data_IF_479339790450
#
_entry.id   IF_479339790450
#
_cell.length_a   1.000
_cell.length_b   1.000
_cell.length_c   1.000
_cell.angle_alpha   90.00
_cell.angle_beta   90.00
_cell.angle_gamma   90.00
#
_symmetry.space_group_name_H-M   'P 1'
#
loop_
_entity.id
_entity.type
_entity.pdbx_description
1 polymer ?
#
# COMPACT_ATOMS: atom_id res chain seq x y z
N UNK A 1 -9.06 15.74 21.78
CA UNK A 1 -8.62 14.75 21.27
C UNK A 1 -9.34 13.91 20.50
N UNK A 2 -8.77 13.75 19.47
CA UNK A 2 -9.20 12.24 18.69
C UNK A 2 -8.72 11.35 19.07
N UNK A 3 -9.70 10.33 19.20
CA UNK A 3 -9.19 9.14 19.80
C UNK A 3 -9.31 8.24 17.82
N UNK A 4 -7.99 8.81 17.92
CA UNK A 4 -7.41 7.82 16.63
C UNK A 4 -8.25 6.35 15.94
N UNK A 5 -8.93 6.63 15.53
CA UNK A 5 -9.50 4.58 14.93
C UNK A 5 -8.24 4.40 14.83
N UNK A 6 -8.12 3.15 14.76
CA UNK A 6 -6.77 2.32 15.05
C UNK A 6 -7.07 0.67 13.98
N UNK A 7 -6.13 0.59 13.09
CA UNK A 7 -6.52 -0.76 12.66
C UNK A 7 -4.98 -1.69 12.71
N UNK A 8 -5.17 -2.80 12.31
CA UNK A 8 -4.39 -3.60 11.91
C UNK A 8 -3.67 -3.57 10.65
N UNK A 9 -2.27 -3.89 10.40
CA UNK A 9 -1.71 -4.09 9.33
C UNK A 9 -0.54 -4.88 9.66
N UNK A 10 -0.29 -5.47 8.69
CA UNK A 10 1.14 -6.52 8.28
C UNK A 10 2.49 -4.91 7.53
N UNK A 11 3.15 -5.42 8.46
CA UNK A 11 4.28 -4.60 8.40
C UNK A 11 5.58 -5.27 8.32
N UNK A 12 6.59 -4.43 6.85
CA UNK A 12 8.15 -4.91 7.31
C UNK A 12 8.75 -3.55 8.07
N UNK A 13 9.80 -3.57 8.74
CA UNK A 13 10.82 -2.32 9.40
C UNK A 13 12.16 -3.02 9.12
N UNK A 14 12.68 -3.70 7.75
CA UNK A 14 13.73 -3.93 6.96
C UNK A 14 13.56 -4.64 5.93
N UNK A 15 14.41 -5.13 5.54
CA UNK A 15 14.65 -6.11 4.30
C UNK A 15 14.82 -7.70 5.49
N UNK A 16 14.55 -8.49 4.95
CA UNK A 16 15.02 -9.81 5.38
C UNK A 16 14.06 -10.91 5.02
N UNK A 17 14.07 -12.12 6.20
CA UNK A 17 13.63 -13.41 6.16
C UNK A 17 12.09 -12.75 6.90
N UNK A 18 11.42 -13.82 6.89
CA UNK A 18 9.28 -13.71 7.47
C UNK A 18 9.72 -12.79 9.24
N UNK A 19 11.17 -13.16 9.80
CA UNK A 19 10.99 -12.60 11.28
C UNK A 19 10.83 -10.71 10.92
N UNK A 20 11.10 -9.72 9.54
CA UNK A 20 10.93 -9.01 9.58
C UNK A 20 9.49 -8.39 9.35
N UNK A 21 8.63 -9.37 9.32
CA UNK A 21 7.01 -9.13 9.43
C UNK A 21 6.68 -9.11 10.54
N UNK A 22 5.96 -7.94 10.71
CA UNK A 22 5.29 -7.72 12.54
C UNK A 22 3.97 -7.23 11.95
N UNK A 23 2.85 -7.53 12.81
CA UNK A 23 1.54 -7.12 12.86
C UNK A 23 1.45 -6.01 14.30
N UNK A 24 1.29 -4.81 13.45
CA UNK A 24 1.01 -3.57 14.66
C UNK A 24 -0.26 -3.04 14.20
N UNK A 25 -0.19 -2.04 15.09
CA UNK A 25 -1.85 -1.28 14.94
C UNK A 25 -1.48 -0.10 15.03
N UNK A 26 -1.51 0.09 14.13
CA UNK A 26 -1.49 1.97 13.53
C UNK A 26 -3.08 2.51 13.17
N UNK A 27 -2.70 3.89 13.02
CA UNK A 27 -3.60 4.86 12.57
C UNK A 27 -4.30 4.54 11.69
N UNK A 28 -5.95 4.20 11.39
CA UNK A 28 -6.49 4.13 9.80
C UNK A 28 -6.21 5.38 9.37
N UNK A 29 -5.52 5.48 7.81
CA UNK A 29 -5.45 7.16 7.31
C UNK A 29 -7.13 7.67 6.81
N UNK A 30 -6.41 9.02 6.72
CA UNK A 30 -7.71 9.79 6.09
C UNK A 30 -7.12 10.29 5.00
N UNK A 31 -8.11 9.76 3.88
CA UNK A 31 -8.22 10.18 2.23
C UNK A 31 -8.01 11.30 2.36
N UNK A 32 -6.75 11.76 1.24
CA UNK A 32 -6.29 12.75 1.21
C UNK A 32 -7.19 13.71 -0.27
N UNK A 33 -7.24 14.77 -0.73
CA UNK A 33 -8.13 15.46 -1.74
C UNK A 33 -8.12 14.95 -2.86
N UNK A 34 -8.94 13.95 -3.10
CA UNK A 34 -9.06 13.22 -4.69
C UNK A 34 -9.02 11.63 -4.46
N UNK A 35 -8.43 11.36 -3.03
CA UNK A 35 -8.30 9.84 -2.71
C UNK A 35 -9.51 9.21 -1.86
N UNK A 36 -10.08 8.14 -2.02
CA UNK A 36 -10.70 7.42 -1.13
C UNK A 36 -10.13 6.45 -0.17
N UNK A 37 -10.57 6.01 0.63
CA UNK A 37 -10.58 5.04 1.57
C UNK A 37 -11.07 3.89 1.38
N UNK A 38 -10.35 2.67 1.41
CA UNK A 38 -11.16 1.53 1.32
C UNK A 38 -10.99 0.52 2.32
N UNK A 39 -12.03 -0.07 2.91
CA UNK A 39 -12.07 -0.97 3.99
C UNK A 39 -11.93 -2.30 3.22
N UNK A 40 -10.87 -2.96 3.76
CA UNK A 40 -10.45 -3.95 2.96
C UNK A 40 -11.08 -5.04 3.26
N UNK A 41 -11.34 -6.29 2.60
CA UNK A 41 -12.31 -7.29 3.00
C UNK A 41 -11.19 -8.57 2.66
N UNK A 42 -10.66 -7.89 1.29
CA UNK A 42 -9.92 -9.33 0.52
C UNK A 42 -8.34 -8.79 0.51
N UNK A 43 -7.41 -9.87 0.27
CA UNK A 43 -6.27 -9.52 -0.46
C UNK A 43 -5.46 -10.69 -1.16
N UNK A 44 -4.95 -10.65 -2.14
CA UNK A 44 -4.31 -11.68 -2.51
C UNK A 44 -2.67 -11.56 -2.26
N UNK A 45 -1.66 -12.67 -2.15
CA UNK A 45 -0.53 -12.78 -1.80
C UNK A 45 0.23 -13.19 -3.17
N UNK A 46 0.92 -12.02 -3.32
CA UNK A 46 1.46 -12.54 -4.47
C UNK A 46 3.47 -12.71 -4.63
N UNK A 47 3.85 -13.27 -5.13
CA UNK A 47 5.47 -13.24 -5.24
C UNK A 47 5.93 -12.13 -5.11
N UNK A 48 5.79 -10.82 -5.12
CA UNK A 48 6.38 -9.87 -5.77
C UNK A 48 6.27 -9.27 -3.97
N UNK A 49 5.56 -9.91 -3.04
CA UNK A 49 5.71 -9.59 -1.45
C UNK A 49 6.18 -10.28 -0.91
N UNK A 50 7.11 -11.59 -1.44
CA UNK A 50 7.81 -11.97 -0.66
C UNK A 50 9.61 -11.48 -1.38
N UNK A 51 9.70 -10.74 -2.62
CA UNK A 51 10.58 -10.05 -3.13
C UNK A 51 11.10 -8.69 -2.43
N UNK A 52 9.85 -8.16 -2.05
CA UNK A 52 10.19 -6.84 -1.68
C UNK A 52 10.36 -6.88 -0.52
N UNK A 53 9.99 -7.93 0.75
CA UNK A 53 10.40 -8.56 1.90
C UNK A 53 11.83 -8.26 1.74
N UNK A 54 12.08 -9.17 0.68
CA UNK A 54 13.73 -10.19 0.87
C UNK A 54 14.85 -8.59 0.30
N UNK A 55 14.07 -7.63 -0.26
CA UNK A 55 15.13 -6.37 -0.78
C UNK A 55 15.38 -7.37 -2.40
N UNK A 56 14.76 -8.00 -2.97
CA UNK A 56 15.23 -8.56 -4.47
C UNK A 56 14.92 -6.95 -5.30
N UNK A 57 14.33 -6.04 -5.23
CA UNK A 57 14.09 -5.05 -6.23
C UNK A 57 15.46 -3.98 -5.55
N UNK A 58 15.73 -4.15 -4.97
CA UNK A 58 16.90 -3.02 -4.35
C UNK A 58 16.94 -2.53 -3.24
N UNK A 59 17.86 -2.27 -2.68
CA UNK A 59 18.43 -1.93 -1.27
C UNK A 59 19.08 -0.65 -1.31
N UNK A 60 19.07 -0.20 0.15
CA UNK A 60 19.80 1.33 -0.12
C UNK A 60 21.49 0.80 0.05
N UNK A 61 21.73 -0.21 0.61
CA UNK A 61 22.87 -0.67 0.80
C UNK A 61 23.41 -1.43 -0.61
N UNK A 62 22.79 -2.06 -1.82
CA UNK A 62 23.26 -2.58 -3.29
C UNK A 62 22.19 -1.76 -3.69
N UNK A 63 22.14 -0.87 -4.68
CA UNK A 63 21.25 -0.20 -5.99
C UNK A 63 22.04 -0.61 -7.45
N UNK A 64 22.45 -1.77 -7.54
CA UNK A 64 22.87 -2.19 -8.35
C UNK A 64 22.00 -3.53 -8.10
N UNK A 65 21.68 -4.27 -7.32
CA UNK A 65 20.45 -5.28 -6.74
C UNK A 65 19.02 -4.83 -7.87
N UNK A 66 18.35 -6.21 -8.99
CA UNK A 66 17.70 -6.00 -9.46
C UNK A 66 16.30 -5.27 -8.49
N UNK A 67 15.91 -4.20 -9.41
CA UNK A 67 15.14 -3.41 -9.46
C UNK A 67 13.67 -3.78 -10.13
N UNK A 68 12.52 -3.75 -9.11
CA UNK A 68 11.56 -3.72 -9.88
C UNK A 68 10.35 -2.47 -9.97
N UNK A 69 9.93 -2.49 -10.18
CA UNK A 69 8.75 -1.75 -10.57
C UNK A 69 8.58 -0.55 -9.42
N UNK A 70 8.96 -0.58 -8.52
CA UNK A 70 8.73 0.38 -7.03
C UNK A 70 10.20 0.36 -6.65
N UNK A 71 11.26 0.10 -7.29
CA UNK A 71 12.42 0.36 -6.50
C UNK A 71 12.52 0.73 -5.05
N UNK A 72 14.03 0.99 -4.93
CA UNK A 72 13.69 0.68 -3.30
C UNK A 72 13.22 1.82 -2.35
N UNK A 73 12.33 0.99 -0.92
CA UNK A 73 11.26 1.54 -0.54
C UNK A 73 11.89 1.95 0.93
N UNK A 74 10.91 2.65 1.18
CA UNK A 74 11.11 3.17 3.04
C UNK A 74 10.03 2.44 4.15
N UNK A 75 10.72 2.26 5.17
CA UNK A 75 10.29 1.54 6.16
C UNK A 75 9.64 2.53 7.18
N UNK A 76 8.97 2.46 8.06
CA UNK A 76 7.99 0.85 7.95
C UNK A 76 6.80 0.88 6.66
N UNK A 77 6.93 -0.14 6.26
CA UNK A 77 5.88 0.04 5.40
C UNK A 77 4.71 -1.28 5.36
N UNK A 78 3.26 -0.50 4.82
CA UNK A 78 2.50 -2.03 4.93
C UNK A 78 2.55 -2.54 3.71
N UNK A 79 2.51 -4.24 3.90
CA UNK A 79 2.71 -5.37 2.54
C UNK A 79 1.58 -5.25 1.96
N UNK A 80 1.79 -5.43 0.37
CA UNK A 80 0.80 -6.17 -0.22
C UNK A 80 0.76 -4.74 -1.51
N UNK A 81 0.42 -5.37 -2.57
CA UNK A 81 -0.61 -4.55 -3.79
C UNK A 81 -1.41 -4.85 -4.06
N UNK A 82 -2.51 -6.09 -3.64
CA UNK A 82 -3.60 -6.53 -3.82
C UNK A 82 -4.57 -6.04 -2.97
N UNK A 83 -5.46 -5.19 -3.18
CA UNK A 83 -7.43 -5.37 -2.53
C UNK A 83 -8.30 -5.13 -2.76
N UNK A 84 -9.34 -5.60 -1.71
CA UNK A 84 -10.41 -5.18 -2.70
C UNK A 84 -11.12 -4.89 -1.30
N UNK A 85 -12.34 -4.53 -1.55
CA UNK A 85 -13.21 -4.10 -0.19
C UNK A 85 -14.40 -2.83 -1.26
N UNK A 86 -14.63 -1.88 0.24
CA UNK A 86 -15.76 -1.13 0.16
C UNK A 86 -14.92 0.04 0.28
N UNK A 87 -15.15 1.18 -0.71
CA UNK A 87 -15.02 2.89 -0.13
C UNK A 87 -15.89 2.97 1.23
N UNK A 88 -14.79 3.46 2.01
CA UNK A 88 -15.81 3.69 3.52
C UNK A 88 -15.33 5.21 3.85
N UNK A 89 -14.77 6.48 2.95
CA UNK A 89 -14.63 7.26 2.92
C UNK A 89 -13.86 7.88 2.08
N UNK A 90 -14.29 9.47 1.73
CA UNK A 90 -13.94 9.69 0.71
C UNK A 90 -13.12 11.25 0.95
N UNK A 91 -12.02 11.61 0.04
CA UNK A 91 -11.10 13.34 0.21
C UNK A 91 -12.21 14.27 -0.26
N UNK A 92 -11.47 15.42 -0.24
CA UNK A 92 -12.11 16.34 -0.70
C UNK A 92 -12.37 16.64 -1.97
N UNK A 93 -12.86 16.74 -3.05
CA UNK A 93 -13.08 16.58 -4.33
C UNK A 93 -13.65 15.39 -5.01
N UNK A 94 -13.76 14.38 -4.68
CA UNK A 94 -14.04 12.79 -4.63
C UNK A 94 -15.74 12.78 -4.35
N UNK A 95 -16.17 12.55 -5.15
CA UNK A 95 -17.77 12.42 -5.45
C UNK A 95 -18.55 11.59 -3.87
N UNK A 96 -19.07 11.67 -3.24
CA UNK A 96 -19.35 11.60 -2.01
C UNK A 96 -20.71 9.79 -2.71
N UNK A 97 -21.04 9.46 -3.88
CA UNK A 97 -21.86 8.42 -3.93
C UNK A 97 -21.29 7.21 -4.57
N UNK A 98 -19.57 7.60 -4.49
CA UNK A 98 -18.62 6.50 -4.24
C UNK A 98 -18.54 5.80 -3.26
N UNK A 99 -19.33 6.28 -2.13
CA UNK A 99 -19.25 5.86 -0.53
C UNK A 99 -20.31 4.34 -0.60
N UNK A 100 -19.64 3.56 -0.11
CA UNK A 100 -20.36 2.12 -0.14
C UNK A 100 -20.33 1.21 -1.47
N UNK A 101 -19.21 1.65 -2.49
CA UNK A 101 -19.11 0.79 -3.84
C UNK A 101 -17.98 0.03 -3.47
N UNK A 102 -18.62 -1.40 -3.88
CA UNK A 102 -17.14 -2.43 -3.95
C UNK A 102 -16.34 -2.39 -4.96
N UNK A 103 -15.10 -2.45 -4.58
CA UNK A 103 -13.83 -1.70 -5.68
C UNK A 103 -13.00 -2.56 -5.42
N UNK A 104 -11.92 -3.03 -6.40
CA UNK A 104 -10.58 -3.77 -6.46
C UNK A 104 -9.62 -2.81 -6.68
N UNK A 105 -8.51 -2.85 -6.63
CA UNK A 105 -7.91 -1.95 -6.53
C UNK A 105 -6.39 -2.21 -7.14
N UNK A 106 -6.63 -1.02 -8.38
CA UNK A 106 -5.28 -1.25 -9.65
C UNK A 106 -4.46 -0.76 -9.26
N UNK A 107 -3.11 -1.93 -8.93
CA UNK A 107 -2.23 -1.31 -8.15
C UNK A 107 -0.79 -0.75 -9.51
N UNK A 108 -1.26 -0.30 -10.62
CA UNK A 108 -1.04 0.80 -10.90
C UNK A 108 -0.91 2.03 -11.02
N UNK A 109 -0.34 2.80 -10.78
CA UNK A 109 -0.55 4.51 -10.40
C UNK A 109 -0.18 4.78 -11.48
N UNK A 110 -1.08 5.59 -11.87
CA UNK A 110 -0.62 6.47 -12.89
C UNK A 110 -0.88 7.77 -12.56
N UNK A 111 0.20 8.40 -13.20
CA UNK A 111 0.39 10.37 -12.77
C UNK A 111 0.25 10.89 -14.45
N UNK A 112 -1.19 11.80 -14.23
CA UNK A 112 -1.40 12.44 -15.85
C UNK A 112 -0.32 13.45 -16.02
N UNK A 113 0.53 13.76 -15.15
CA UNK A 113 2.17 14.14 -15.76
C UNK A 113 3.45 13.37 -16.24
N UNK A 114 2.93 11.94 -16.07
CA UNK A 114 4.34 11.22 -16.40
C UNK A 114 3.43 9.76 -17.05
N UNK A 115 3.54 9.53 -18.00
CA UNK A 115 2.45 8.72 -18.87
C UNK A 115 3.05 7.35 -19.15
N UNK A 116 4.36 7.31 -18.26
CA UNK A 116 5.16 6.03 -18.56
C UNK A 116 5.44 5.31 -16.51
N UNK A 117 4.21 5.87 -16.22
CA UNK A 117 4.24 5.01 -15.25
C UNK A 117 3.78 3.73 -14.95
N UNK A 118 4.54 3.36 -14.13
CA UNK A 118 4.33 1.77 -14.35
C UNK A 118 3.63 0.32 -13.55
N UNK A 119 3.39 -0.33 -14.09
CA UNK A 119 2.07 -1.15 -13.83
C UNK A 119 2.45 -1.85 -12.27
#
# INVERSE_FOLDING_TARGET
MSDSIRMTAARIHAHGGPEVLTVDRIPVPTPAPGQVRIRVTAAALNNTDLWTREGAYGTPDDPDAATGWIGPIGFPRVQGGDAAGYVDAVGSGVDDTLLGSRVVVDPAHYDSEHDDALP
#
